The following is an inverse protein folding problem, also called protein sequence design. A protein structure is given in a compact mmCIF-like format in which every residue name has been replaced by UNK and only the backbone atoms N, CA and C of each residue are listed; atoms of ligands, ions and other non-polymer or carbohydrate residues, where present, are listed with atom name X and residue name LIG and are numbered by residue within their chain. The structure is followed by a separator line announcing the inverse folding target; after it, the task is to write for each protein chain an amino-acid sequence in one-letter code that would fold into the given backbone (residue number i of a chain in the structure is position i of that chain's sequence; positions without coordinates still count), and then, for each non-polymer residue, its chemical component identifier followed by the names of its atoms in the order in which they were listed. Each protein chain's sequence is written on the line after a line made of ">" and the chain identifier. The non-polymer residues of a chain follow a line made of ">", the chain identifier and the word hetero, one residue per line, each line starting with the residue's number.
data_IF_526158711985
#
_entry.id   IF_526158711985
#
_cell.length_a   1.000
_cell.length_b   1.000
_cell.length_c   1.000
_cell.angle_alpha   90.00
_cell.angle_beta   90.00
_cell.angle_gamma   90.00
#
_symmetry.space_group_name_H-M   'P 1'
#
loop_
_entity.id
_entity.type
_entity.pdbx_description
1 polymer ?
#
# COMPACT_ATOMS: atom_id res chain seq x y z
N UNK A 1 -36.37 -0.47 20.83
CA UNK A 1 -35.37 0.17 21.84
C UNK A 1 -34.67 1.10 21.33
N UNK A 2 -34.34 2.18 21.70
CA UNK A 2 -33.26 3.41 20.69
C UNK A 2 -32.14 3.13 21.73
N UNK A 3 -31.21 2.91 21.42
CA UNK A 3 -29.68 3.04 22.50
C UNK A 3 -29.72 4.42 23.08
N UNK A 4 -29.65 4.33 24.35
CA UNK A 4 -29.73 5.80 24.75
C UNK A 4 -28.41 6.90 23.83
N UNK A 5 -28.16 7.82 23.96
CA UNK A 5 -27.32 8.76 23.23
C UNK A 5 -25.80 8.88 24.10
N UNK A 6 -24.92 8.04 24.17
CA UNK A 6 -23.79 8.09 24.56
C UNK A 6 -23.09 9.79 24.93
N UNK A 7 -23.02 10.34 25.75
CA UNK A 7 -22.16 11.52 25.94
C UNK A 7 -20.50 11.56 25.32
N UNK A 8 -20.40 12.52 24.42
CA UNK A 8 -18.79 12.17 23.69
C UNK A 8 -18.02 12.45 24.59
N UNK A 9 -18.10 13.05 25.82
CA UNK A 9 -16.75 13.05 26.51
C UNK A 9 -16.67 11.52 27.07
N UNK A 10 -17.26 10.72 27.69
CA UNK A 10 -17.01 9.29 27.73
C UNK A 10 -16.73 8.12 26.72
N UNK A 11 -17.38 8.89 25.35
CA UNK A 11 -16.82 8.24 24.11
C UNK A 11 -14.94 8.16 24.08
N UNK A 12 -14.76 9.54 24.02
CA UNK A 12 -13.49 10.51 24.08
C UNK A 12 -12.62 9.48 25.17
N UNK A 13 -13.09 9.24 26.24
CA UNK A 13 -11.93 8.43 27.64
C UNK A 13 -12.07 6.98 27.35
N UNK A 14 -13.15 6.41 26.74
CA UNK A 14 -13.32 5.15 26.60
C UNK A 14 -12.93 4.75 25.36
N UNK A 15 -12.74 5.57 24.03
CA UNK A 15 -10.91 5.21 23.36
C UNK A 15 -10.08 5.24 23.89
N UNK A 16 -9.54 6.14 24.70
CA UNK A 16 -8.28 7.01 25.04
C UNK A 16 -7.80 5.23 26.15
N UNK A 17 -8.66 5.07 27.32
CA UNK A 17 -8.55 3.94 27.94
C UNK A 17 -8.71 2.75 26.82
N UNK A 18 -9.24 2.60 25.92
CA UNK A 18 -9.57 1.11 25.20
C UNK A 18 -8.62 1.53 23.64
N UNK A 19 -7.66 2.03 23.21
CA UNK A 19 -7.13 2.16 22.43
C UNK A 19 -7.87 1.04 20.89
N UNK A 20 -7.23 -0.12 21.23
CA UNK A 20 -7.50 -1.07 20.74
C UNK A 20 -9.20 -1.92 20.19
N UNK A 21 -9.86 -0.90 21.13
CA UNK A 21 -11.40 -1.34 20.80
C UNK A 21 -12.00 -1.05 19.48
N UNK A 22 -11.25 -0.53 18.42
CA UNK A 22 -12.16 -0.58 17.22
C UNK A 22 -11.17 -1.43 16.20
N UNK A 23 -9.88 -1.32 16.88
CA UNK A 23 -9.05 -3.12 16.15
C UNK A 23 -9.78 -4.34 16.34
N UNK A 24 -11.07 -4.24 17.78
CA UNK A 24 -11.40 -5.54 18.45
C UNK A 24 -12.23 -5.70 17.83
N UNK A 25 -13.68 -4.60 17.11
CA UNK A 25 -14.63 -4.84 16.11
C UNK A 25 -14.16 -4.63 14.98
N UNK A 26 -13.17 -4.75 14.36
CA UNK A 26 -12.38 -5.04 13.00
C UNK A 26 -11.60 -5.79 12.94
N UNK A 27 -11.61 -6.72 13.93
CA UNK A 27 -10.50 -8.03 14.00
C UNK A 27 -10.69 -9.10 12.60
N UNK A 28 -11.82 -9.22 12.44
CA UNK A 28 -12.01 -10.12 11.52
C UNK A 28 -11.38 -9.50 9.98
N UNK A 29 -11.46 -7.88 9.51
CA UNK A 29 -11.16 -7.57 8.52
C UNK A 29 -9.49 -7.47 8.44
N UNK A 30 -9.10 -6.82 9.44
CA UNK A 30 -8.15 -6.80 10.12
C UNK A 30 -6.65 -8.35 9.59
N UNK A 31 -7.69 -9.41 9.73
CA UNK A 31 -7.13 -10.61 9.43
C UNK A 31 -7.35 -10.90 7.68
N UNK A 32 -8.45 -10.07 7.03
CA UNK A 32 -8.69 -10.51 5.26
C UNK A 32 -7.46 -9.50 4.95
N UNK A 33 -7.19 -8.41 5.35
CA UNK A 33 -6.15 -7.17 5.20
C UNK A 33 -4.84 -7.80 5.13
N UNK A 34 -4.51 -8.70 6.50
CA UNK A 34 -2.92 -9.48 6.76
C UNK A 34 -3.03 -10.26 5.35
N UNK A 35 -3.55 -11.21 5.54
CA UNK A 35 -3.53 -12.43 4.56
C UNK A 35 -3.64 -11.64 3.05
N UNK A 36 -4.47 -10.84 2.82
CA UNK A 36 -4.14 -10.43 1.61
C UNK A 36 -2.52 -9.49 1.17
N UNK A 37 -2.29 -8.78 2.15
CA UNK A 37 -0.55 -8.69 2.40
C UNK A 37 0.24 -9.56 1.96
N UNK A 38 0.12 -11.00 2.56
CA UNK A 38 1.08 -11.82 2.76
C UNK A 38 1.19 -12.74 1.11
N UNK A 39 -0.35 -12.42 0.60
CA UNK A 39 0.03 -13.39 -0.74
C UNK A 39 -0.12 -12.21 -2.05
N UNK A 40 0.16 -10.85 -1.39
CA UNK A 40 0.53 -9.55 -2.00
C UNK A 40 -0.31 -9.61 -3.82
N UNK A 41 -1.75 -9.78 -2.92
CA UNK A 41 -3.08 -9.17 -3.75
C UNK A 41 -3.66 -8.28 -2.79
N UNK A 42 -4.61 -7.30 -4.15
CA UNK A 42 -6.11 -6.46 -3.41
C UNK A 42 -6.31 -7.50 -2.42
N UNK A 43 -7.28 -6.24 -1.18
CA UNK A 43 -8.43 -6.88 -0.73
C UNK A 43 -9.52 -7.19 -1.31
N UNK A 44 -9.70 -7.02 -2.53
CA UNK A 44 -11.03 -7.52 -3.12
C UNK A 44 -10.72 -8.50 -3.81
N UNK A 45 -9.73 -8.75 -4.49
CA UNK A 45 -9.14 -10.02 -5.39
C UNK A 45 -8.73 -11.31 -3.88
N UNK A 46 -8.73 -10.68 -2.69
CA UNK A 46 -8.91 -12.05 -1.74
C UNK A 46 -10.48 -12.61 -1.54
N UNK A 47 -11.08 -11.22 -1.85
CA UNK A 47 -12.42 -11.24 -1.65
C UNK A 47 -13.13 -12.96 -2.99
N UNK A 48 -12.42 -12.44 -4.21
CA UNK A 48 -12.93 -12.81 -5.61
C UNK A 48 -12.20 -14.32 -5.03
N UNK A 49 -11.51 -14.28 -4.75
CA UNK A 49 -10.57 -15.82 -4.05
C UNK A 49 -11.63 -16.56 -3.18
N UNK A 50 -11.73 -15.95 -2.35
CA UNK A 50 -12.62 -16.59 -1.23
C UNK A 50 -13.74 -17.09 -1.70
N UNK A 51 -14.19 -16.13 -1.81
CA UNK A 51 -16.19 -16.86 -2.54
C UNK A 51 -16.19 -17.58 -3.89
N UNK A 52 -14.62 -17.88 -4.77
CA UNK A 52 -14.63 -19.04 -5.27
C UNK A 52 -14.27 -20.00 -4.50
N UNK A 53 -13.26 -20.12 -3.88
CA UNK A 53 -12.79 -21.26 -3.25
C UNK A 53 -14.14 -22.18 -1.96
N UNK A 54 -14.90 -21.07 -2.09
CA UNK A 54 -16.20 -21.58 -1.52
C UNK A 54 -17.36 -21.50 -1.75
N UNK A 55 -17.61 -21.49 -2.91
CA UNK A 55 -18.54 -21.81 -4.10
C UNK A 55 -18.52 -22.04 -5.50
N UNK A 56 -17.09 -22.61 -5.44
CA UNK A 56 -16.57 -23.60 -7.04
C UNK A 56 -17.35 -21.89 -7.78
N UNK A 57 -17.31 -21.10 -7.60
CA UNK A 57 -17.80 -20.12 -8.60
C UNK A 57 -17.26 -18.51 -8.96
N UNK A 58 -16.95 -18.07 -9.80
CA UNK A 58 -16.46 -16.78 -9.99
C UNK A 58 -17.60 -16.05 -9.75
N UNK A 59 -17.29 -14.96 -8.74
CA UNK A 59 -18.30 -13.97 -7.93
C UNK A 59 -19.07 -12.87 -9.06
N UNK A 60 -20.08 -13.25 -9.15
CA UNK A 60 -20.82 -12.70 -10.21
C UNK A 60 -20.75 -10.86 -9.88
N UNK A 61 -20.86 -10.49 -10.90
CA UNK A 61 -20.29 -8.94 -11.29
C UNK A 61 -21.88 -8.14 -10.15
N UNK A 62 -23.13 -8.85 -10.00
CA UNK A 62 -24.35 -8.09 -9.50
C UNK A 62 -24.56 -8.25 -7.84
N UNK A 63 -23.43 -9.08 -7.74
CA UNK A 63 -23.10 -9.58 -6.21
C UNK A 63 -22.23 -8.46 -5.74
N UNK A 64 -20.59 -7.72 -6.58
CA UNK A 64 -19.64 -6.95 -6.04
C UNK A 64 -19.96 -5.83 -5.76
N UNK A 65 -20.58 -5.27 -6.41
CA UNK A 65 -21.15 -3.95 -5.85
C UNK A 65 -21.81 -4.18 -4.14
N UNK A 66 -22.72 -4.70 -3.74
CA UNK A 66 -23.36 -5.13 -2.42
C UNK A 66 -22.29 -5.71 -1.61
N UNK A 67 -21.39 -6.60 -1.89
CA UNK A 67 -20.15 -7.28 -1.20
C UNK A 67 -18.97 -6.07 -0.97
N UNK A 68 -19.32 -4.71 -1.88
CA UNK A 68 -17.53 -3.96 -1.61
C UNK A 68 -18.01 -3.60 -0.76
N UNK A 69 -19.87 -2.87 -0.95
CA UNK A 69 -20.76 -1.98 -0.06
C UNK A 69 -20.14 -2.73 1.78
N UNK A 70 -20.91 -3.95 1.84
CA UNK A 70 -21.19 -4.42 3.22
C UNK A 70 -19.88 -4.49 3.32
N UNK A 71 -18.42 -4.64 2.66
CA UNK A 71 -17.18 -5.34 3.83
C UNK A 71 -16.24 -4.03 3.71
N UNK A 72 -16.47 -2.40 2.74
CA UNK A 72 -15.76 -1.34 2.98
C UNK A 72 -16.57 -0.41 3.73
N UNK A 73 -17.46 -0.30 3.80
CA UNK A 73 -18.62 0.64 4.49
C UNK A 73 -19.43 0.33 6.11
N UNK A 74 -19.35 -0.99 5.91
CA UNK A 74 -19.67 -1.51 7.37
C UNK A 74 -19.38 -2.50 7.98
N UNK A 75 -17.74 -2.41 7.44
CA UNK A 75 -16.89 -3.28 7.80
C UNK A 75 -17.09 -5.09 8.56
N UNK A 76 -18.41 -5.08 7.27
CA UNK A 76 -18.62 -6.83 7.59
C UNK A 76 -18.08 -7.68 7.31
N UNK A 77 -17.03 -8.75 7.13
CA UNK A 77 -16.42 -9.36 6.43
C UNK A 77 -17.41 -10.90 6.86
N UNK A 78 -17.55 -11.08 5.33
CA UNK A 78 -18.41 -12.76 5.44
C UNK A 78 -17.69 -13.68 6.19
N UNK A 79 -18.13 -14.47 6.12
CA UNK A 79 -18.09 -15.56 6.71
C UNK A 79 -17.11 -16.92 6.06
N UNK A 80 -17.48 -16.82 4.49
CA UNK A 80 -16.29 -17.23 4.00
C UNK A 80 -15.17 -16.70 3.92
N UNK A 81 -14.86 -15.35 3.66
CA UNK A 81 -13.66 -14.32 3.47
C UNK A 81 -12.93 -14.43 4.86
N UNK A 82 -13.53 -14.38 6.10
CA UNK A 82 -12.22 -14.97 6.94
C UNK A 82 -11.81 -16.06 7.36
N UNK A 83 -12.99 -17.13 6.78
CA UNK A 83 -12.36 -18.00 6.96
C UNK A 83 -11.14 -18.64 5.74
N UNK A 84 -11.26 -18.45 4.66
CA UNK A 84 -10.21 -18.16 3.88
C UNK A 84 -9.11 -17.02 4.35
N UNK A 85 -8.90 -15.92 4.82
CA UNK A 85 -7.89 -15.35 5.11
C UNK A 85 -7.17 -16.24 6.14
N UNK A 86 -7.69 -16.45 7.63
CA UNK A 86 -7.07 -17.72 8.03
C UNK A 86 -6.60 -18.59 7.64
N UNK A 87 -7.23 -19.74 6.86
CA UNK A 87 -6.23 -20.62 6.14
C UNK A 87 -5.29 -20.57 5.64
N UNK A 88 -5.10 -19.06 4.38
CA UNK A 88 -4.03 -18.19 4.18
C UNK A 88 -2.42 -17.82 4.68
N UNK A 89 -3.17 -17.43 6.32
CA UNK A 89 -2.44 -17.40 7.33
C UNK A 89 -1.08 -18.70 8.17
N UNK A 90 -2.19 -19.33 7.97
CA UNK A 90 -1.71 -20.64 8.69
C UNK A 90 -1.04 -21.73 7.61
N UNK A 91 -1.10 -21.31 6.45
CA UNK A 91 -0.34 -21.37 5.40
C UNK A 91 1.18 -21.02 5.08
N UNK A 92 0.66 -19.89 5.05
CA UNK A 92 2.30 -19.04 4.95
C UNK A 92 2.76 -19.07 6.26
N UNK A 93 2.69 -19.41 7.63
CA UNK A 93 3.01 -19.32 8.38
C UNK A 93 4.18 -21.32 8.20
N UNK A 94 3.25 -21.95 7.60
CA UNK A 94 3.74 -23.47 7.41
C UNK A 94 4.78 -23.14 6.17
N UNK A 95 4.69 -21.88 5.44
CA UNK A 95 5.38 -22.35 3.94
C UNK A 95 4.85 -23.02 3.28
N UNK A 96 3.79 -23.86 3.32
CA UNK A 96 3.20 -24.74 2.71
C UNK A 96 2.44 -24.29 1.56
N UNK A 97 2.50 -22.65 1.66
CA UNK A 97 1.62 -21.63 0.72
C UNK A 97 2.49 -20.89 -0.09
N UNK A 98 3.11 -21.01 -1.32
CA UNK A 98 3.55 -20.49 -2.47
C UNK A 98 2.52 -18.79 -2.83
N UNK A 99 3.45 -17.71 -2.12
CA UNK A 99 2.63 -16.17 -2.21
C UNK A 99 2.67 -16.21 -3.57
N UNK A 100 3.62 -16.34 -4.56
CA UNK A 100 3.60 -16.15 -6.20
C UNK A 100 2.88 -17.11 -7.13
N UNK A 101 2.10 -17.86 -6.18
CA UNK A 101 1.37 -19.07 -6.87
C UNK A 101 0.34 -18.29 -8.39
N UNK A 102 0.43 -18.66 -9.32
CA UNK A 102 -0.42 -18.36 -10.02
C UNK A 102 -1.77 -18.43 -9.78
N UNK A 103 -2.73 -19.15 -9.17
CA UNK A 103 -3.66 -19.55 -8.41
C UNK A 103 -4.36 -18.15 -7.87
N UNK A 104 -3.27 -17.79 -7.08
CA UNK A 104 -3.90 -16.33 -6.33
C UNK A 104 -4.02 -15.11 -6.58
N UNK A 105 -3.25 -15.33 -8.05
CA UNK A 105 -3.31 -14.11 -9.33
C UNK A 105 -3.92 -13.98 -10.29
N UNK A 106 -4.79 -14.92 -10.64
CA UNK A 106 -6.12 -15.06 -11.62
C UNK A 106 -6.75 -14.29 -12.08
N UNK A 107 -6.90 -12.93 -10.67
CA UNK A 107 -7.66 -11.68 -11.60
C UNK A 107 -6.43 -10.95 -11.73
N UNK A 108 -4.84 -10.77 -11.36
CA UNK A 108 -4.38 -9.63 -11.34
C UNK A 108 -3.64 -9.73 -12.98
N UNK A 109 -4.77 -8.65 -13.83
CA UNK A 109 -4.04 -8.93 -15.54
C UNK A 109 -2.84 -8.54 -15.97
N UNK A 110 -1.76 -7.99 -15.14
CA UNK A 110 -0.71 -8.02 -15.11
C UNK A 110 0.21 -8.74 -14.52
N UNK A 111 -0.23 -10.15 -13.72
CA UNK A 111 0.58 -11.39 -12.98
C UNK A 111 1.50 -12.03 -14.35
N UNK A 112 2.87 -11.54 -13.86
CA UNK A 112 3.70 -12.26 -14.62
C UNK A 112 4.17 -11.96 -16.12
N UNK A 113 3.30 -10.59 -15.88
CA UNK A 113 3.91 -10.17 -17.51
C UNK A 113 5.53 -9.20 -16.91
N UNK A 114 6.08 -9.47 -16.94
CA UNK A 114 7.66 -8.66 -16.94
C UNK A 114 7.72 -8.10 -18.34
N UNK A 115 7.32 -6.94 -18.58
CA UNK A 115 7.16 -6.25 -20.01
C UNK A 115 8.90 -6.53 -20.15
N UNK A 116 8.94 -6.73 -20.99
CA UNK A 116 10.57 -7.01 -21.59
C UNK A 116 11.78 -5.99 -21.44
N UNK A 117 10.83 -4.63 -21.77
CA UNK A 117 11.48 -2.96 -21.73
C UNK A 117 10.88 -2.57 -20.26
N UNK A 118 10.81 -2.92 -19.29
CA UNK A 118 10.43 -2.84 -18.49
C UNK A 118 11.74 -2.17 -17.25
N UNK A 119 12.99 -2.51 -17.31
CA UNK A 119 13.78 -2.67 -16.67
C UNK A 119 14.73 -1.80 -17.33
N UNK A 120 14.55 -1.70 -18.65
CA UNK A 120 15.63 -0.63 -19.58
C UNK A 120 14.60 0.95 -19.39
N UNK A 121 13.45 0.48 -19.55
CA UNK A 121 12.96 1.98 -18.91
C UNK A 121 13.18 2.62 -17.55
N UNK A 122 13.23 1.81 -16.48
CA UNK A 122 13.47 2.25 -15.43
C UNK A 122 14.83 2.58 -15.53
N UNK A 123 15.84 1.88 -15.77
CA UNK A 123 17.57 2.48 -16.14
C UNK A 123 17.26 3.53 -17.31
N UNK A 124 16.77 3.86 -17.80
CA UNK A 124 16.58 5.16 -18.62
C UNK A 124 16.31 6.49 -17.59
N UNK A 125 15.71 5.94 -17.08
CA UNK A 125 14.75 7.13 -16.38
C UNK A 125 15.64 7.63 -14.85
N UNK A 126 16.17 6.20 -14.50
CA UNK A 126 17.41 6.68 -12.91
C UNK A 126 18.61 7.42 -13.67
N UNK A 127 18.80 6.89 -15.22
CA UNK A 127 19.99 7.58 -16.00
C UNK A 127 19.70 9.15 -16.29
N UNK A 128 18.59 9.21 -16.85
CA UNK A 128 18.14 10.50 -16.97
C UNK A 128 18.09 11.76 -15.97
N UNK A 129 16.91 10.79 -14.44
CA UNK A 129 17.88 11.87 -12.91
C UNK A 129 18.93 11.82 -12.84
N UNK A 130 19.70 11.12 -12.62
CA UNK A 130 21.54 10.93 -12.33
C UNK A 130 22.09 12.33 -13.55
N UNK A 131 21.91 12.21 -14.96
CA UNK A 131 22.48 13.49 -15.37
C UNK A 131 21.61 14.82 -15.44
N UNK A 132 20.58 15.24 -15.06
CA UNK A 132 19.46 15.91 -14.54
C UNK A 132 20.05 16.38 -13.47
N UNK A 133 20.58 15.80 -12.39
CA UNK A 133 20.71 16.09 -11.11
C UNK A 133 22.43 16.70 -11.21
N UNK A 134 23.00 15.65 -11.46
CA UNK A 134 24.73 15.83 -11.59
C UNK A 134 25.15 16.60 -12.81
N UNK A 135 24.22 17.02 -13.51
CA UNK A 135 24.70 18.18 -14.55
C UNK A 135 24.29 19.58 -14.02
N UNK A 136 22.90 19.49 -13.39
CA UNK A 136 23.11 20.82 -12.65
C UNK A 136 24.27 21.59 -11.90
N UNK A 137 24.35 20.09 -10.80
CA UNK A 137 25.62 20.09 -9.58
C UNK A 137 26.55 20.78 -10.58
N UNK A 138 27.50 20.27 -11.78
CA UNK A 138 28.28 20.63 -12.49
C UNK A 138 28.28 22.59 -13.39
N UNK A 139 26.98 22.35 -13.68
CA UNK A 139 27.00 23.28 -14.59
C UNK A 139 26.78 24.66 -13.19
N UNK A 140 26.16 24.49 -12.09
CA UNK A 140 26.14 25.27 -10.82
C UNK A 140 27.67 25.75 -10.50
N UNK A 141 28.25 24.32 -10.58
CA UNK A 141 29.70 24.31 -10.14
C UNK A 141 31.05 25.45 -11.14
N UNK A 142 30.61 25.18 -12.09
CA UNK A 142 31.12 26.02 -13.25
C UNK A 142 30.75 27.60 -13.75
N UNK A 143 29.34 27.50 -13.46
CA UNK A 143 29.12 29.05 -13.41
C UNK A 143 29.24 29.77 -12.18
N UNK A 144 29.43 29.00 -11.09
CA UNK A 144 29.77 29.76 -9.91
C UNK A 144 31.09 30.32 -10.09
N UNK A 145 31.61 31.66 -10.32
CA UNK A 145 32.66 32.33 -10.12
C UNK A 145 33.45 31.89 -8.88
N UNK A 146 35.07 32.31 -8.83
CA UNK A 146 35.74 31.83 -7.62
C UNK A 146 35.15 32.57 -6.66
N UNK A 147 34.11 32.47 -5.66
CA UNK A 147 34.16 33.13 -4.65
C UNK A 147 35.36 33.23 -3.71
N UNK A 148 35.47 34.94 -3.20
CA UNK A 148 37.03 34.99 -2.47
C UNK A 148 36.62 35.33 -0.78
N UNK A 149 35.40 34.05 -0.93
CA UNK A 149 34.93 34.04 0.73
C UNK A 149 33.74 33.42 0.75
N UNK A 150 33.87 32.25 1.54
CA UNK A 150 32.92 31.41 1.79
C UNK A 150 31.29 31.73 3.32
N UNK A 151 31.94 32.84 3.21
CA UNK A 151 30.77 33.50 4.41
C UNK A 151 30.77 34.80 3.56
N UNK A 152 28.71 34.83 4.26
CA UNK A 152 28.44 35.96 3.43
C UNK A 152 28.92 37.36 4.46
N UNK A 153 28.92 38.52 3.32
CA UNK A 153 28.56 38.56 1.98
C UNK A 153 29.49 38.14 1.08
N UNK A 154 28.99 37.55 -0.03
CA UNK A 154 29.59 36.84 -1.38
C UNK A 154 30.21 37.71 -1.98
N UNK A 155 31.14 37.65 -1.71
CA UNK A 155 32.41 38.34 -2.58
C UNK A 155 33.04 37.75 -3.35
N UNK A 156 32.56 38.69 -4.74
CA UNK A 156 33.42 38.05 -5.97
C UNK A 156 35.03 38.52 -5.90
N UNK A 157 36.06 37.58 -6.54
CA UNK A 157 37.37 38.27 -6.72
C UNK A 157 37.33 39.14 -7.38
N UNK A 158 36.29 38.97 -8.57
CA UNK A 158 36.33 40.63 -9.00
C UNK A 158 35.99 41.95 -8.27
N UNK A 159 35.47 42.01 -7.24
CA UNK A 159 35.07 43.31 -6.06
C UNK A 159 36.31 43.44 -5.10
N UNK A 160 37.31 42.76 -5.66
CA UNK A 160 38.34 43.28 -4.50
C UNK A 160 39.33 43.82 -5.14
N UNK A 161 39.69 45.30 -5.06
CA UNK A 161 40.50 46.15 -5.31
C UNK A 161 42.17 45.82 -5.61
N UNK A 162 42.22 46.12 -6.62
CA UNK A 162 43.69 45.41 -7.06
C UNK A 162 45.09 46.41 -6.73
#
# INVERSE_FOLDING_TARGET
>A
MGNPKKNPIYELWETLLNPDRENAAMKDKLVVIEAANQLQVGEFQLLQLAYREWHDEDLPEALIARLFTEYMLHDEVPHWARHYARRVLDGCEKGDIDENAPDFHRYDHNYGTIEPHAVRRFCVAVGCLVVFLGGGIVLASITTEKSASMFPPYLDVNDLPK
#
